data_IF_141937498740
#
_entry.id   IF_141937498740
#
_cell.length_a   1.000
_cell.length_b   1.000
_cell.length_c   1.000
_cell.angle_alpha   90.00
_cell.angle_beta   90.00
_cell.angle_gamma   90.00
#
_symmetry.space_group_name_H-M   'P 1'
#
loop_
_entity.id
_entity.type
_entity.pdbx_description
1 polymer ?
#
# COMPACT_ATOMS: atom_id res chain seq x y z
N UNK A 1 -11.67 2.14 6.45
CA UNK A 1 -11.98 1.30 5.24
C UNK A 1 -11.76 1.40 4.09
N UNK A 2 -10.65 0.33 3.68
CA UNK A 2 -9.98 0.40 2.43
C UNK A 2 -10.18 0.50 1.42
N UNK A 3 -10.74 1.31 -0.03
CA UNK A 3 -11.12 0.89 -1.10
C UNK A 3 -10.46 0.33 -2.35
N UNK A 4 -10.83 -0.93 -2.25
CA UNK A 4 -9.70 -1.55 -3.39
C UNK A 4 -10.11 -1.59 -5.06
N UNK A 5 -9.35 -1.04 -5.86
CA UNK A 5 -8.75 -1.08 -6.99
C UNK A 5 -8.38 -1.74 -8.36
N UNK A 6 -9.44 -2.62 -9.11
CA UNK A 6 -8.70 -3.69 -9.92
C UNK A 6 -8.37 -3.39 -11.40
N UNK A 7 -7.49 -3.13 -11.74
CA UNK A 7 -7.21 -2.90 -13.36
C UNK A 7 -6.09 -3.68 -13.52
N UNK A 8 -6.73 -3.97 -15.22
CA UNK A 8 -5.88 -5.09 -15.25
C UNK A 8 -4.62 -4.19 -16.33
N UNK A 9 -3.36 -4.25 -15.70
CA UNK A 9 -2.15 -3.79 -16.33
C UNK A 9 -1.36 -5.27 -16.10
N UNK A 10 -0.55 -5.90 -17.30
CA UNK A 10 -0.25 -6.66 -18.05
C UNK A 10 1.29 -5.95 -16.71
N UNK A 11 1.73 -6.79 -15.68
CA UNK A 11 2.63 -7.32 -15.27
C UNK A 11 3.01 -7.47 -13.77
N UNK A 12 2.80 -8.39 -13.14
CA UNK A 12 2.46 -8.94 -11.87
C UNK A 12 1.13 -8.36 -10.71
N UNK A 13 -0.15 -9.04 -11.27
CA UNK A 13 -1.05 -9.40 -10.78
C UNK A 13 -1.05 -10.57 -9.99
N UNK A 14 -0.88 -10.72 -8.93
CA UNK A 14 -1.04 -11.51 -7.95
C UNK A 14 -2.26 -12.58 -8.86
N UNK A 15 -2.74 -14.23 -8.40
CA UNK A 15 -3.67 -14.71 -8.30
C UNK A 15 -4.70 -14.16 -8.12
N UNK A 16 -5.34 -13.30 -7.51
CA UNK A 16 -6.44 -12.22 -7.46
C UNK A 16 -6.67 -10.78 -7.72
N UNK A 17 -5.67 -10.51 -8.28
CA UNK A 17 -5.52 -9.52 -9.72
C UNK A 17 -5.20 -7.90 -8.62
N UNK A 18 -4.37 -7.94 -7.52
CA UNK A 18 -4.41 -6.63 -6.64
C UNK A 18 -2.58 -6.28 -6.85
N UNK A 19 -2.91 -5.12 -7.10
CA UNK A 19 -1.33 -4.52 -7.76
C UNK A 19 -1.57 -3.26 -6.53
N UNK A 20 -2.50 -2.34 -6.35
CA UNK A 20 -1.91 -1.14 -5.36
C UNK A 20 -3.24 -0.89 -4.50
N UNK A 21 -2.79 -0.79 -3.38
CA UNK A 21 -3.74 -0.61 -2.12
C UNK A 21 -3.68 1.00 -1.69
N UNK A 22 -5.20 1.73 -1.77
CA UNK A 22 -5.22 3.33 -0.82
C UNK A 22 -5.96 2.98 0.19
N UNK A 23 -5.08 2.84 1.18
CA UNK A 23 -5.56 2.94 2.66
C UNK A 23 -6.52 4.60 3.19
N UNK A 24 -7.61 4.73 2.92
CA UNK A 24 -8.43 6.15 3.45
C UNK A 24 -8.80 5.95 5.08
N UNK A 25 -9.02 7.49 5.30
CA UNK A 25 -9.55 7.77 6.54
C UNK A 25 -8.87 6.74 7.67
N UNK A 26 -7.80 6.65 7.64
CA UNK A 26 -6.67 6.15 8.78
C UNK A 26 -5.47 6.72 8.15
N UNK A 27 -4.41 6.86 9.30
CA UNK A 27 -2.82 6.89 8.78
C UNK A 27 -1.88 6.36 9.80
N UNK A 28 -0.87 6.26 9.63
CA UNK A 28 0.59 5.67 10.53
C UNK A 28 0.49 6.93 11.38
N UNK A 29 1.24 6.76 12.52
CA UNK A 29 1.53 8.01 13.28
C UNK A 29 2.90 8.54 12.68
N UNK A 30 3.76 7.95 12.26
CA UNK A 30 4.56 8.30 11.22
C UNK A 30 5.09 7.72 10.02
N UNK A 31 6.35 8.14 9.20
CA UNK A 31 6.38 7.47 8.70
C UNK A 31 7.82 6.64 7.97
N UNK A 32 8.01 5.89 9.72
CA UNK A 32 8.80 5.60 10.08
C UNK A 32 8.49 3.90 9.18
N UNK A 33 9.20 2.93 8.49
CA UNK A 33 8.93 2.00 8.37
C UNK A 33 8.51 0.45 9.43
N UNK A 34 9.16 0.91 10.46
CA UNK A 34 8.16 -0.17 11.04
C UNK A 34 6.67 0.28 11.90
N UNK A 35 6.81 1.64 12.02
CA UNK A 35 5.58 2.35 12.37
C UNK A 35 4.72 1.34 11.25
N UNK A 36 4.55 2.24 9.69
CA UNK A 36 4.31 1.60 8.44
C UNK A 36 3.82 0.37 8.62
N UNK A 37 4.36 -0.90 8.71
CA UNK A 37 4.24 -1.99 8.52
C UNK A 37 3.56 -2.51 9.58
N UNK A 38 3.64 -2.38 10.39
CA UNK A 38 2.33 -2.35 11.56
C UNK A 38 1.61 -1.46 11.55
N UNK A 39 1.22 -0.41 11.10
CA UNK A 39 0.26 0.31 10.56
C UNK A 39 -0.40 -1.02 9.97
N UNK A 40 -0.06 -1.28 8.32
CA UNK A 40 -0.19 -2.22 7.82
C UNK A 40 -0.87 -3.34 7.47
N UNK A 41 -0.18 -3.85 8.20
CA UNK A 41 -0.39 -5.39 9.15
C UNK A 41 -1.97 -5.90 9.66
N UNK A 42 -2.40 -4.53 10.45
CA UNK A 42 -4.13 -4.64 10.41
C UNK A 42 -4.87 -4.85 8.95
N UNK A 43 -4.08 -3.89 8.28
CA UNK A 43 -5.10 -3.50 6.98
C UNK A 43 -4.80 -5.01 5.68
N UNK A 44 -3.36 -5.37 6.19
CA UNK A 44 -3.17 -6.74 5.20
C UNK A 44 -3.26 -8.06 5.86
N UNK A 45 -3.50 -8.29 7.24
CA UNK A 45 -3.85 -9.72 7.78
C UNK A 45 -4.78 -10.64 7.24
N UNK A 46 -5.23 -10.53 5.91
CA UNK A 46 -6.17 -11.64 4.84
C UNK A 46 -5.77 -11.35 3.94
N UNK A 47 -5.14 -10.78 2.83
CA UNK A 47 -4.20 -10.81 1.65
C UNK A 47 -3.47 -11.85 1.58
N UNK A 48 -4.15 -13.23 0.88
CA UNK A 48 -2.46 -13.89 0.52
C UNK A 48 -1.40 -13.14 -0.83
N UNK A 49 -0.51 -12.68 -0.21
CA UNK A 49 0.62 -11.81 -0.23
C UNK A 49 1.21 -13.18 -1.01
N UNK A 50 1.27 -13.39 -2.60
CA UNK A 50 2.00 -14.36 -3.15
C UNK A 50 3.60 -14.28 -2.99
N UNK A 51 4.44 -15.31 -2.86
CA UNK A 51 6.01 -15.50 -2.72
C UNK A 51 6.33 -14.50 -4.01
N UNK A 52 6.99 -13.68 -3.93
CA UNK A 52 7.71 -12.28 -4.58
C UNK A 52 6.52 -11.38 -5.73
N UNK A 53 5.22 -11.47 -5.25
CA UNK A 53 4.69 -10.86 -5.50
C UNK A 53 4.25 -9.29 -5.25
N UNK A 54 4.44 -7.97 -5.84
CA UNK A 54 4.34 -6.77 -5.79
C UNK A 54 3.47 -6.43 -5.59
N UNK A 55 3.25 -5.35 -4.28
CA UNK A 55 2.21 -4.59 -4.07
C UNK A 55 2.86 -3.04 -3.58
N UNK A 56 1.83 -2.25 -3.88
CA UNK A 56 1.87 -0.94 -3.58
C UNK A 56 0.45 -0.33 -2.49
N UNK A 57 1.53 0.38 -1.05
CA UNK A 57 0.56 0.89 -0.46
C UNK A 57 0.83 2.27 -0.66
N UNK A 58 -0.14 2.75 -0.95
CA UNK A 58 -0.57 4.48 -0.11
C UNK A 58 -1.15 4.65 0.63
N UNK A 59 -0.11 5.36 1.39
CA UNK A 59 -1.45 5.32 3.22
C UNK A 59 -1.49 6.92 3.46
N UNK A 60 -1.78 7.37 4.25
CA UNK A 60 -1.83 8.50 5.44
C UNK A 60 -0.56 8.28 6.46
N UNK A 61 0.48 8.88 6.56
CA UNK A 61 1.54 9.02 7.53
C UNK A 61 1.21 10.68 8.17
N UNK A 62 1.45 10.20 9.72
CA UNK A 62 1.14 11.75 10.26
C UNK A 62 -0.26 12.05 10.33
N UNK A 63 -0.17 13.66 10.71
CA UNK A 63 -1.22 14.50 10.55
C UNK A 63 -1.68 15.17 9.44
N UNK A 64 -0.62 15.06 8.32
CA UNK A 64 -1.15 16.20 7.15
C UNK A 64 -0.68 15.23 5.48
N UNK A 65 0.59 14.73 5.64
CA UNK A 65 1.32 14.03 4.44
C UNK A 65 0.03 12.33 4.31
N UNK A 66 0.74 11.93 2.98
CA UNK A 66 0.41 10.78 2.37
C UNK A 66 1.90 10.09 2.04
N UNK A 67 1.82 8.77 1.39
CA UNK A 67 3.03 8.33 0.95
C UNK A 67 3.02 6.67 0.42
N UNK A 68 3.37 6.71 -0.48
CA UNK A 68 4.06 5.54 -1.22
C UNK A 68 4.48 4.18 -0.55
N UNK A 69 4.47 3.23 -0.02
CA UNK A 69 5.33 2.12 -0.24
C UNK A 69 5.46 1.25 -0.99
N UNK A 70 6.31 0.43 -1.63
CA UNK A 70 6.40 -0.85 -1.97
C UNK A 70 6.76 -1.79 -1.28
N UNK A 71 5.68 -2.91 -1.44
CA UNK A 71 6.35 -4.47 -0.69
C UNK A 71 6.14 -5.02 -1.29
N UNK A 72 7.23 -6.31 -1.09
CA UNK A 72 7.72 -7.40 -1.74
C UNK A 72 7.82 -8.60 -0.63
N UNK A 73 6.34 -9.62 -0.56
CA UNK A 73 6.88 -11.16 0.14
C UNK A 73 7.94 -11.79 -0.62
N UNK A 74 9.10 -12.04 0.32
CA UNK A 74 10.25 -12.70 0.03
C UNK A 74 9.90 -14.03 0.32
N UNK A 75 9.11 -14.65 1.30
CA UNK A 75 9.19 -15.87 1.88
C UNK A 75 7.95 -17.11 1.32
N UNK A 76 6.74 -16.02 1.19
CA UNK A 76 5.59 -16.54 0.59
C UNK A 76 4.84 -17.54 2.03
N UNK A 77 5.47 -16.88 2.97
CA UNK A 77 4.36 -17.99 4.59
C UNK A 77 4.07 -16.69 4.92
N UNK A 78 4.35 -15.45 4.62
CA UNK A 78 3.54 -14.69 5.70
C UNK A 78 2.16 -13.67 5.42
N UNK A 79 1.01 -13.80 5.49
CA UNK A 79 0.45 -13.49 5.46
C UNK A 79 0.11 -12.10 5.97
N UNK A 80 1.02 -11.04 6.25
CA UNK A 80 1.51 -10.40 7.36
C UNK A 80 2.29 -9.08 6.33
N UNK A 81 2.44 -7.90 6.44
CA UNK A 81 3.31 -6.53 6.13
C UNK A 81 4.03 -6.36 6.99
N UNK A 82 5.52 -7.22 6.75
CA UNK A 82 6.51 -6.73 7.57
C UNK A 82 7.71 -5.65 7.42
N UNK A 83 8.88 -5.27 7.97
CA UNK A 83 9.15 -3.71 8.14
C UNK A 83 10.32 -4.38 6.54
N UNK A 84 10.93 -5.41 7.16
CA UNK A 84 12.06 -5.85 5.82
C UNK A 84 11.59 -5.74 4.62
N UNK A 85 10.21 -6.51 4.33
CA UNK A 85 9.82 -6.25 3.16
C UNK A 85 9.22 -5.23 2.48
N UNK A 86 9.21 -3.86 2.96
CA UNK A 86 8.63 -2.78 2.88
C UNK A 86 9.64 -1.56 3.05
N UNK A 87 9.42 -0.50 1.77
CA UNK A 87 10.21 0.07 1.06
C UNK A 87 9.57 1.27 1.03
N UNK A 88 9.90 2.17 1.38
CA UNK A 88 9.51 3.81 1.05
C UNK A 88 9.54 4.30 -0.10
N UNK A 89 8.67 4.48 -1.34
CA UNK A 89 9.13 5.51 -2.03
C UNK A 89 8.95 6.44 -2.46
N UNK A 90 7.91 7.39 -2.73
CA UNK A 90 7.70 8.87 -2.00
C UNK A 90 6.45 9.61 -0.75
N UNK A 91 6.90 10.26 -0.23
CA UNK A 91 6.33 11.27 0.84
C UNK A 91 5.48 12.47 0.03
N UNK A 92 4.97 12.64 -0.07
CA UNK A 92 3.91 13.69 -0.73
C UNK A 92 3.13 14.73 0.75
N UNK A 93 4.29 15.35 0.69
CA UNK A 93 3.77 16.65 1.89
C UNK A 93 2.86 17.77 1.86
N UNK A 94 1.83 17.66 2.61
CA UNK A 94 0.57 18.19 3.21
C UNK A 94 -0.56 17.90 1.98
N UNK A 95 -0.38 16.80 1.31
CA UNK A 95 -1.43 15.83 0.63
C UNK A 95 -2.18 14.64 1.67
N UNK A 96 -3.12 14.32 1.13
CA UNK A 96 -3.83 13.08 2.24
C UNK A 96 -4.92 12.23 0.97
N UNK A 97 -4.81 11.14 1.41
CA UNK A 97 -5.51 9.96 0.21
C UNK A 97 -6.81 10.26 -0.02
N UNK A 98 -7.38 11.08 1.11
CA UNK A 98 -8.66 11.49 1.22
C UNK A 98 -9.27 12.87 -0.21
N UNK A 99 -8.03 13.46 -0.29
CA UNK A 99 -7.81 14.31 -1.41
C UNK A 99 -7.71 13.99 -3.15
N UNK A 100 -7.41 12.41 -2.99
CA UNK A 100 -7.48 12.00 -4.16
C UNK A 100 -8.78 11.24 -5.01
N UNK A 101 -9.55 11.97 -5.90
CA UNK A 101 -10.44 11.37 -6.50
C UNK A 101 -9.58 9.67 -6.96
N UNK A 102 -10.84 8.90 -7.37
CA UNK A 102 -10.96 7.31 -7.93
C UNK A 102 -10.23 7.69 -9.88
N UNK A 103 -10.08 8.78 -10.13
CA UNK A 103 -9.73 9.22 -11.48
C UNK A 103 -8.43 9.39 -11.14
N UNK A 104 -7.75 10.20 -9.77
CA UNK A 104 -6.15 10.60 -9.78
C UNK A 104 -5.27 9.24 -9.10
N UNK A 105 -5.77 8.61 -8.92
CA UNK A 105 -5.41 7.14 -8.67
C UNK A 105 -5.10 6.27 -9.79
N UNK A 106 -6.31 6.12 -10.72
CA UNK A 106 -6.15 5.23 -12.27
C UNK A 106 -5.13 6.39 -12.74
N UNK A 107 -5.39 7.35 -13.27
CA UNK A 107 -4.12 8.05 -14.18
C UNK A 107 -2.61 7.91 -13.85
N UNK A 108 -2.33 7.78 -12.47
CA UNK A 108 -1.30 7.53 -11.94
C UNK A 108 -0.28 6.50 -12.22
N UNK A 109 -1.20 5.35 -13.14
CA UNK A 109 -1.02 4.18 -13.78
C UNK A 109 -0.47 3.76 -15.31
N UNK A 110 -1.52 5.25 -15.98
CA UNK A 110 -1.31 5.13 -17.80
C UNK A 110 -0.50 5.96 -18.39
#
# INVERSE_FOLDING_TARGET
MAVEFTHHLETAKDDYGKGLFVVRNAAASTDEVVTVASFLDAYGNNATYGNKATHYFLINVGTSDMALYYFRDDTGADNRVVPDELTPIVRFVGVRTEQLTELDILQSFT
#
